data_IF_902965771816
#
_entry.id   IF_902965771816
#
_cell.length_a   1.000
_cell.length_b   1.000
_cell.length_c   1.000
_cell.angle_alpha   90.00
_cell.angle_beta   90.00
_cell.angle_gamma   90.00
#
_symmetry.space_group_name_H-M   'P 1'
#
loop_
_entity.id
_entity.type
_entity.pdbx_description
1 polymer ?
#
# COMPACT_ATOMS: atom_id res chain seq x y z
N UNK A 1 -15.59 9.76 -86.92
CA UNK A 1 -14.50 8.43 -87.17
C UNK A 1 -13.57 8.57 -86.19
N UNK A 2 -14.01 7.34 -84.91
CA UNK A 2 -12.90 5.86 -84.64
C UNK A 2 -11.97 6.12 -84.14
N UNK A 3 -11.42 5.93 -83.32
CA UNK A 3 -11.42 5.01 -81.91
C UNK A 3 -10.22 5.76 -80.60
N UNK A 4 -10.76 5.46 -79.67
CA UNK A 4 -10.81 4.41 -78.74
C UNK A 4 -9.28 3.88 -78.25
N UNK A 5 -9.32 4.12 -76.90
CA UNK A 5 -7.86 3.49 -75.92
C UNK A 5 -6.59 3.53 -76.28
N UNK A 6 -5.75 3.63 -75.15
CA UNK A 6 -5.24 3.51 -73.64
C UNK A 6 -4.01 4.52 -72.99
N UNK A 7 -4.39 4.30 -71.84
CA UNK A 7 -3.18 3.64 -71.28
C UNK A 7 -2.90 4.14 -69.52
N UNK A 8 -3.02 3.74 -68.64
CA UNK A 8 -2.87 3.52 -66.74
C UNK A 8 -1.75 4.73 -66.54
N UNK A 9 -2.47 5.27 -65.77
CA UNK A 9 -1.49 6.32 -64.56
C UNK A 9 -1.06 5.72 -63.67
N UNK A 10 0.39 5.97 -63.62
CA UNK A 10 1.11 5.20 -62.26
C UNK A 10 1.04 5.38 -60.72
N UNK A 11 0.22 5.16 -59.92
CA UNK A 11 0.24 5.36 -58.62
C UNK A 11 1.30 4.64 -57.93
N UNK A 12 2.38 5.40 -57.78
CA UNK A 12 3.65 4.91 -56.85
C UNK A 12 3.02 4.31 -55.74
N UNK A 13 3.62 2.97 -55.58
CA UNK A 13 3.27 2.38 -54.36
C UNK A 13 5.07 2.48 -53.33
N UNK A 14 3.84 3.06 -52.47
CA UNK A 14 4.98 3.21 -51.27
C UNK A 14 5.13 2.02 -50.29
N UNK A 15 6.41 1.19 -49.87
CA UNK A 15 6.02 -0.04 -49.30
C UNK A 15 6.20 -0.64 -48.25
N UNK A 16 5.32 -1.08 -48.31
CA UNK A 16 5.02 -2.38 -47.16
C UNK A 16 6.35 -2.50 -46.52
N UNK A 17 6.43 -2.64 -45.39
CA UNK A 17 7.19 -3.05 -44.69
C UNK A 17 6.59 -3.21 -43.49
N UNK A 18 5.77 -4.37 -42.84
CA UNK A 18 5.13 -5.17 -41.84
C UNK A 18 6.33 -5.26 -40.63
N UNK A 19 6.14 -4.33 -39.90
CA UNK A 19 7.39 -4.08 -38.43
C UNK A 19 5.91 -4.61 -37.72
N UNK A 20 5.94 -5.57 -37.27
CA UNK A 20 5.00 -5.73 -36.02
C UNK A 20 5.19 -5.53 -35.14
N UNK A 21 5.46 -4.71 -34.38
CA UNK A 21 5.84 -3.97 -33.47
C UNK A 21 5.17 -4.84 -32.47
N UNK A 22 5.62 -5.75 -31.60
CA UNK A 22 4.85 -6.77 -30.47
C UNK A 22 4.41 -5.29 -29.14
N UNK A 23 2.95 -5.42 -29.33
CA UNK A 23 1.91 -4.61 -28.36
C UNK A 23 2.86 -5.42 -26.66
N UNK A 24 3.60 -4.21 -26.24
CA UNK A 24 3.47 -3.67 -24.95
C UNK A 24 2.65 -3.83 -24.28
N UNK A 25 2.02 -4.97 -23.97
CA UNK A 25 1.01 -5.09 -22.69
C UNK A 25 1.10 -4.20 -21.57
N UNK A 26 1.23 -2.78 -21.29
CA UNK A 26 1.20 -1.78 -20.61
C UNK A 26 0.26 -1.28 -20.63
N UNK A 27 -0.47 -1.65 -19.37
CA UNK A 27 -1.65 -1.11 -18.62
C UNK A 27 -1.38 -0.02 -18.02
N UNK A 28 -1.99 1.47 -18.29
CA UNK A 28 -1.90 2.26 -18.65
C UNK A 28 -2.18 2.75 -16.78
N UNK A 29 -1.64 2.38 -15.77
CA UNK A 29 -1.43 3.14 -14.26
C UNK A 29 -2.56 4.64 -14.88
N UNK A 30 -3.62 4.37 -13.99
CA UNK A 30 -3.84 6.08 -13.80
C UNK A 30 -4.07 6.40 -12.40
N UNK A 31 -4.19 7.39 -12.21
CA UNK A 31 -4.86 8.37 -11.14
C UNK A 31 -6.45 8.72 -11.06
N UNK A 32 -7.16 7.58 -12.14
CA UNK A 32 -8.10 8.40 -12.84
C UNK A 32 -9.66 8.05 -11.85
N UNK A 33 -10.26 8.04 -12.40
CA UNK A 33 -12.23 7.86 -11.68
C UNK A 33 -12.01 6.47 -11.81
N UNK A 34 -11.01 5.33 -12.59
CA UNK A 34 -11.64 4.04 -12.15
C UNK A 34 -11.23 3.33 -10.80
N UNK A 35 -10.70 4.07 -10.04
CA UNK A 35 -10.33 3.99 -8.98
C UNK A 35 -11.86 4.34 -8.19
N UNK A 36 -12.67 4.90 -8.27
CA UNK A 36 -13.80 5.58 -7.32
C UNK A 36 -15.32 5.56 -8.43
N UNK A 37 -15.08 4.63 -9.22
CA UNK A 37 -16.80 4.39 -9.96
C UNK A 37 -16.50 2.81 -9.20
N UNK A 38 -18.00 2.32 -10.18
CA UNK A 38 -17.94 1.21 -9.85
C UNK A 38 -17.31 0.12 -10.71
N UNK A 39 -16.39 -0.90 -10.21
CA UNK A 39 -15.83 -1.77 -11.22
C UNK A 39 -15.92 -3.36 -9.93
N UNK A 40 -14.95 -4.07 -10.82
CA UNK A 40 -15.02 -5.72 -9.92
C UNK A 40 -13.74 -5.96 -9.26
N UNK A 41 -12.34 -4.79 -9.55
CA UNK A 41 -11.06 -5.00 -9.31
C UNK A 41 -10.91 -4.65 -7.74
N UNK A 42 -9.78 -4.94 -6.96
CA UNK A 42 -9.57 -4.28 -6.11
C UNK A 42 -8.83 -3.29 -5.75
N UNK A 43 -8.15 -2.67 -4.91
CA UNK A 43 -7.09 -1.10 -4.91
C UNK A 43 -8.43 0.19 -5.49
N UNK A 44 -9.54 -0.35 -4.84
CA UNK A 44 -10.39 0.78 -5.26
C UNK A 44 -11.76 0.82 -4.43
N UNK A 45 -12.18 2.24 -4.28
CA UNK A 45 -13.01 2.53 -3.57
C UNK A 45 -13.91 1.88 -2.86
N UNK A 46 -13.97 1.68 -1.35
CA UNK A 46 -15.19 0.37 -0.79
C UNK A 46 -14.80 0.83 0.66
N UNK A 47 -15.99 0.81 1.70
CA UNK A 47 -16.09 0.37 2.82
C UNK A 47 -17.31 0.18 3.69
N UNK A 48 -17.36 0.01 5.16
CA UNK A 48 -18.58 0.09 5.49
C UNK A 48 -19.51 1.41 5.13
N UNK A 49 -20.73 0.16 5.04
CA UNK A 49 -21.55 1.58 4.20
C UNK A 49 -22.77 2.39 6.00
N UNK A 50 -22.47 2.15 7.20
CA UNK A 50 -22.77 2.50 8.26
C UNK A 50 -21.39 3.57 8.62
N UNK A 51 -20.61 3.55 7.96
CA UNK A 51 -19.59 5.16 8.40
C UNK A 51 -19.67 5.73 8.29
N UNK A 52 -20.73 6.69 8.23
CA UNK A 52 -21.43 8.10 8.18
C UNK A 52 -21.92 8.78 9.28
N UNK A 53 -22.42 9.64 9.34
CA UNK A 53 -22.87 10.69 10.36
C UNK A 53 -23.76 11.52 9.51
N UNK A 54 -24.37 12.81 10.05
CA UNK A 54 -25.11 13.55 9.22
C UNK A 54 -24.27 14.78 8.47
N UNK A 55 -23.07 14.54 8.81
CA UNK A 55 -22.26 15.89 7.95
C UNK A 55 -21.14 14.77 7.21
N UNK A 56 -20.55 13.51 7.16
CA UNK A 56 -19.49 13.16 6.95
C UNK A 56 -19.51 11.95 6.73
N UNK A 57 -19.48 11.28 5.33
CA UNK A 57 -19.27 9.98 5.07
C UNK A 57 -17.72 9.50 4.84
N UNK A 58 -17.27 8.22 5.05
CA UNK A 58 -16.05 7.76 5.27
C UNK A 58 -15.97 6.51 3.85
N UNK A 59 -14.91 6.70 3.36
CA UNK A 59 -14.07 5.42 2.11
C UNK A 59 -12.93 5.31 2.06
N UNK A 60 -12.60 3.86 1.96
CA UNK A 60 -11.11 3.39 2.16
C UNK A 60 -10.77 3.63 0.77
N UNK A 61 -10.34 1.76 0.71
CA UNK A 61 -9.96 0.71 -0.62
C UNK A 61 -10.34 -0.21 -0.15
N UNK A 62 -10.73 -1.15 -0.93
CA UNK A 62 -11.00 -2.04 -0.87
C UNK A 62 -9.38 -2.68 -1.27
N UNK A 63 -8.86 -3.47 -0.76
CA UNK A 63 -7.05 -3.54 -0.74
C UNK A 63 -7.06 -4.62 -1.61
N UNK A 64 -7.45 -5.80 -1.06
CA UNK A 64 -7.21 -7.09 -1.94
C UNK A 64 -8.00 -8.30 -1.59
N UNK A 65 -7.59 -9.44 -2.32
CA UNK A 65 -8.79 -10.46 -1.90
C UNK A 65 -8.02 -11.64 -1.22
N UNK A 66 -8.22 -12.46 0.17
CA UNK A 66 -7.30 -13.35 0.90
C UNK A 66 -8.63 -14.44 1.10
N UNK A 67 -7.86 -15.63 1.31
CA UNK A 67 -8.70 -16.66 1.66
C UNK A 67 -8.56 -17.44 3.01
N UNK A 68 -9.28 -18.11 3.70
CA UNK A 68 -9.03 -19.21 4.43
C UNK A 68 -9.00 -20.30 4.05
N UNK A 69 -8.94 -21.46 5.00
CA UNK A 69 -8.32 -22.85 4.81
C UNK A 69 -9.81 -23.61 4.04
N UNK A 70 -10.37 -22.90 4.54
CA UNK A 70 -12.12 -23.58 3.75
C UNK A 70 -11.54 -23.32 2.39
N UNK A 71 -11.65 -22.04 2.17
CA UNK A 71 -11.69 -21.65 0.80
C UNK A 71 -12.50 -20.20 0.48
N UNK A 72 -13.27 -20.02 1.96
CA UNK A 72 -14.15 -18.68 2.34
C UNK A 72 -13.34 -17.40 1.74
N UNK A 73 -13.93 -16.58 0.94
CA UNK A 73 -13.15 -15.68 0.36
C UNK A 73 -13.71 -14.14 1.04
N UNK A 74 -12.36 -13.57 1.25
CA UNK A 74 -12.39 -12.31 2.21
C UNK A 74 -11.74 -11.09 1.65
N UNK A 75 -12.67 -9.84 1.71
CA UNK A 75 -11.94 -8.83 1.56
C UNK A 75 -11.04 -7.95 2.45
N UNK A 76 -10.00 -7.91 1.84
CA UNK A 76 -8.78 -7.39 3.13
C UNK A 76 -8.88 -5.91 2.95
N UNK A 77 -9.30 -4.76 4.41
CA UNK A 77 -8.88 -3.55 4.25
C UNK A 77 -8.86 -3.48 5.32
N UNK A 78 -8.53 -2.29 5.91
CA UNK A 78 -7.93 -1.44 7.37
C UNK A 78 -9.19 -1.82 8.47
N UNK A 79 -8.99 -1.79 9.49
CA UNK A 79 -10.05 -1.35 10.79
C UNK A 79 -11.12 -0.36 10.69
N UNK A 80 -10.33 1.12 10.25
CA UNK A 80 -10.60 1.89 10.25
C UNK A 80 -11.84 1.99 8.69
N UNK A 81 -11.78 1.50 7.88
CA UNK A 81 -12.48 1.21 6.76
C UNK A 81 -13.79 0.32 6.65
N UNK A 82 -13.26 -0.77 6.96
CA UNK A 82 -14.51 -1.96 7.26
C UNK A 82 -14.91 -1.79 8.71
N UNK A 83 -14.29 -1.83 9.02
CA UNK A 83 -14.64 -2.30 10.86
C UNK A 83 -15.25 -0.80 11.78
N UNK A 84 -14.94 0.64 11.08
CA UNK A 84 -15.31 1.53 11.29
C UNK A 84 -14.81 2.00 12.71
N UNK A 85 -13.23 1.51 12.69
CA UNK A 85 -12.51 1.75 14.24
C UNK A 85 -13.01 1.45 15.21
N UNK A 86 -13.35 -0.41 15.26
CA UNK A 86 -13.63 -1.06 16.08
C UNK A 86 -15.54 -1.16 16.57
N UNK A 87 -16.14 0.06 15.41
CA UNK A 87 -17.53 0.20 16.35
C UNK A 87 -18.45 -0.65 14.86
N UNK A 88 -17.71 -1.56 14.29
CA UNK A 88 -19.08 -2.32 13.49
C UNK A 88 -19.16 -3.69 14.22
N UNK A 89 -20.39 -4.01 13.66
CA UNK A 89 -21.14 -5.12 13.89
C UNK A 89 -20.84 -6.30 12.89
N UNK A 90 -20.18 -7.49 13.23
CA UNK A 90 -20.46 -8.75 12.30
C UNK A 90 -21.34 -8.88 11.53
N UNK A 91 -21.42 -8.85 10.21
CA UNK A 91 -22.78 -8.54 9.37
C UNK A 91 -22.71 -7.45 8.75
N UNK A 92 -22.37 -6.55 9.05
CA UNK A 92 -22.43 -4.88 8.12
C UNK A 92 -22.10 -4.87 7.09
N UNK A 93 -23.01 -4.45 6.14
CA UNK A 93 -22.55 -4.24 4.63
C UNK A 93 -21.68 -3.25 4.15
N UNK A 94 -20.40 -3.96 3.71
CA UNK A 94 -19.38 -3.43 2.51
C UNK A 94 -19.77 -3.05 1.30
N UNK A 95 -19.62 -1.71 0.64
CA UNK A 95 -19.77 -1.43 -0.62
C UNK A 95 -19.09 -1.05 -1.28
N UNK A 96 -18.75 -0.85 -2.59
CA UNK A 96 -18.14 -0.81 -3.54
C UNK A 96 -18.73 -0.02 -4.82
N UNK A 97 -18.83 1.50 -5.15
CA UNK A 97 -17.67 2.13 -4.31
C UNK A 97 -18.06 2.66 -3.05
N UNK A 98 -17.00 3.37 -2.35
CA UNK A 98 -17.52 3.44 -0.97
C UNK A 98 -18.30 4.90 -1.06
N UNK A 99 -19.17 5.09 0.21
CA UNK A 99 -19.95 6.21 0.25
C UNK A 99 -19.28 7.73 -0.40
N UNK A 100 -18.29 7.94 0.24
CA UNK A 100 -17.93 9.49 -0.04
C UNK A 100 -17.80 9.49 -1.85
N UNK A 101 -18.01 8.60 -2.72
CA UNK A 101 -18.06 8.21 -3.88
C UNK A 101 -19.02 7.86 -4.61
N UNK A 102 -20.11 7.75 -4.07
CA UNK A 102 -21.72 7.75 -4.03
C UNK A 102 -22.21 8.48 -3.25
N UNK A 103 -21.94 9.95 -2.98
CA UNK A 103 -22.84 10.97 -2.31
C UNK A 103 -23.54 10.31 -1.37
N UNK A 104 -22.58 9.83 -0.37
CA UNK A 104 -23.12 9.00 1.12
C UNK A 104 -24.34 7.88 0.81
N UNK A 105 -24.39 7.64 -0.27
CA UNK A 105 -25.21 6.50 -0.06
C UNK A 105 -24.93 5.52 -0.74
N UNK A 106 -25.20 4.53 -0.23
CA UNK A 106 -24.28 3.02 0.07
C UNK A 106 -25.05 2.91 -2.12
N UNK A 107 -23.78 1.93 -2.66
CA UNK A 107 -24.44 1.53 -3.74
C UNK A 107 -24.16 0.52 -4.06
N UNK A 108 -23.72 -0.82 -4.43
CA UNK A 108 -23.71 -2.58 -4.50
C UNK A 108 -22.88 -2.78 -3.39
N UNK A 109 -23.57 -3.75 -2.80
CA UNK A 109 -22.76 -4.31 -1.63
C UNK A 109 -22.32 -5.01 -2.16
N UNK A 110 -20.83 -5.58 -1.69
CA UNK A 110 -19.73 -6.09 -2.30
C UNK A 110 -19.50 -7.63 -1.29
N UNK A 111 -19.73 -7.40 0.06
CA UNK A 111 -19.26 -8.01 1.03
C UNK A 111 -19.65 -7.90 2.27
N UNK A 112 -19.45 -8.81 3.29
CA UNK A 112 -20.28 -8.31 5.07
C UNK A 112 -18.89 -8.32 6.05
N UNK A 113 -19.42 -7.62 6.90
CA UNK A 113 -18.01 -7.21 6.94
C UNK A 113 -18.06 -8.25 8.68
N UNK A 114 -17.02 -9.21 8.55
CA UNK A 114 -16.30 -10.56 9.51
C UNK A 114 -15.61 -10.48 10.56
N UNK A 115 -14.70 -9.88 10.38
CA UNK A 115 -14.05 -9.39 11.97
C UNK A 115 -12.65 -8.58 11.76
N UNK A 116 -12.04 -8.01 12.89
CA UNK A 116 -11.13 -7.20 12.57
C UNK A 116 -10.15 -7.36 13.92
N UNK A 117 -8.85 -7.14 13.69
CA UNK A 117 -7.75 -7.35 15.11
C UNK A 117 -8.12 -6.05 15.74
N UNK A 118 -8.34 -5.79 17.16
CA UNK A 118 -8.31 -4.01 17.87
C UNK A 118 -7.73 -3.23 17.72
N UNK A 119 -8.43 -2.13 16.86
CA UNK A 119 -6.83 -0.65 16.80
C UNK A 119 -6.33 -1.16 18.29
N UNK A 120 -4.54 -0.39 17.78
CA UNK A 120 -3.84 -1.09 18.91
C UNK A 120 -3.30 -1.97 19.15
N UNK A 121 -3.78 -3.65 18.09
CA UNK A 121 -3.17 -4.23 18.72
C UNK A 121 -2.15 -4.70 17.38
N UNK A 122 -1.10 -3.72 17.15
CA UNK A 122 0.01 -3.41 16.37
C UNK A 122 -0.31 -3.49 14.75
N UNK A 123 -1.49 -3.53 14.44
CA UNK A 123 -2.04 -3.75 12.96
C UNK A 123 -3.27 -3.31 12.85
N UNK A 124 -3.75 -2.32 11.97
CA UNK A 124 -4.83 -1.98 11.43
C UNK A 124 -5.51 -2.62 10.07
N UNK A 125 -5.93 -3.61 10.56
CA UNK A 125 -6.49 -4.55 9.21
C UNK A 125 -7.98 -5.25 9.63
N UNK A 126 -8.88 -5.52 8.58
CA UNK A 126 -10.35 -6.08 8.82
C UNK A 126 -10.57 -6.96 7.52
N UNK A 127 -11.20 -8.08 7.86
CA UNK A 127 -11.52 -8.96 7.00
C UNK A 127 -13.30 -8.44 6.72
N UNK A 128 -14.05 -8.74 5.13
CA UNK A 128 -15.35 -8.56 5.25
C UNK A 128 -15.27 -10.04 4.29
N UNK A 129 -16.19 -11.19 4.56
CA UNK A 129 -16.98 -11.96 3.82
C UNK A 129 -17.58 -11.45 2.38
N UNK A 130 -16.80 -12.06 1.30
CA UNK A 130 -16.95 -11.92 0.08
C UNK A 130 -18.43 -11.98 -0.50
N UNK A 131 -19.61 -11.73 -0.99
CA UNK A 131 -20.81 -12.05 -1.55
C UNK A 131 -20.22 -12.34 -2.96
N UNK A 132 -21.13 -13.45 -3.76
CA UNK A 132 -20.47 -13.90 -4.61
C UNK A 132 -21.22 -13.06 -5.85
N UNK A 133 -20.27 -13.24 -6.71
CA UNK A 133 -19.98 -12.92 -8.02
C UNK A 133 -20.11 -10.86 -7.99
N UNK A 134 -19.46 -10.75 -6.51
CA UNK A 134 -19.83 -9.38 -7.21
C UNK A 134 -18.71 -8.27 -6.86
N UNK A 135 -17.10 -9.09 -6.85
CA UNK A 135 -16.04 -8.51 -7.23
C UNK A 135 -15.08 -10.02 -8.09
N UNK A 136 -14.07 -9.28 -8.26
CA UNK A 136 -13.45 -10.17 -9.33
C UNK A 136 -12.72 -11.32 -8.60
N UNK A 137 -12.98 -12.59 -8.43
CA UNK A 137 -12.37 -13.73 -7.28
C UNK A 137 -10.90 -14.13 -7.84
N UNK A 138 -9.94 -13.40 -9.07
CA UNK A 138 -8.70 -13.64 -9.20
C UNK A 138 -7.60 -12.99 -8.23
N UNK A 139 -8.58 -11.80 -7.48
CA UNK A 139 -7.91 -11.24 -6.64
C UNK A 139 -7.08 -9.81 -7.50
N UNK A 140 -7.42 -9.63 -8.66
CA UNK A 140 -6.76 -8.36 -9.49
C UNK A 140 -7.03 -7.07 -8.95
N UNK A 141 -5.44 -6.08 -8.80
CA UNK A 141 -5.74 -5.01 -8.17
C UNK A 141 -6.14 -4.23 -9.32
N UNK A 142 -6.63 -2.58 -9.60
CA UNK A 142 -6.56 -2.02 -10.49
C UNK A 142 -5.32 -1.64 -10.84
N UNK A 143 -5.26 -1.62 -11.97
CA UNK A 143 -3.77 -1.12 -13.16
C UNK A 143 -2.59 -1.99 -12.03
N UNK A 144 -2.50 -3.06 -10.96
CA UNK A 144 -1.63 -3.87 -10.85
C UNK A 144 -2.08 -5.26 -11.75
N UNK A 145 -2.66 -5.54 -11.53
CA UNK A 145 -3.55 -7.00 -11.83
C UNK A 145 -3.54 -7.81 -11.09
N UNK A 146 -3.30 -8.96 -11.29
CA UNK A 146 -3.57 -10.24 -10.20
C UNK A 146 -1.98 -10.81 -9.21
N UNK A 147 -2.09 -10.65 -8.28
CA UNK A 147 -0.89 -10.43 -7.33
C UNK A 147 -0.26 -11.79 -7.20
N UNK A 148 0.87 -12.00 -6.41
CA UNK A 148 1.20 -13.51 -6.28
C UNK A 148 0.72 -13.56 -4.59
N UNK A 149 0.34 -14.75 -4.50
CA UNK A 149 -0.01 -15.58 -2.99
C UNK A 149 1.14 -15.35 -2.50
N UNK A 150 2.38 -15.64 -2.47
CA UNK A 150 3.59 -15.36 -1.40
C UNK A 150 4.01 -14.14 -1.42
N UNK A 151 3.71 -14.07 -0.11
CA UNK A 151 4.45 -12.43 0.55
C UNK A 151 5.94 -12.13 0.20
N UNK A 152 6.09 -11.21 0.65
CA UNK A 152 7.46 -10.56 0.62
C UNK A 152 7.77 -9.97 2.09
N UNK A 153 8.90 -10.04 2.58
CA UNK A 153 9.49 -9.41 3.62
C UNK A 153 10.06 -7.68 3.06
N UNK A 154 9.82 -6.73 3.90
CA UNK A 154 9.90 -5.29 3.42
C UNK A 154 11.71 -5.53 3.74
N UNK A 155 12.12 -4.67 2.71
CA UNK A 155 13.71 -4.21 2.84
C UNK A 155 13.73 -2.91 2.58
N UNK A 156 14.28 -2.39 3.43
CA UNK A 156 15.32 -0.56 2.78
C UNK A 156 16.07 -1.21 1.61
N UNK A 157 14.79 0.07 0.91
CA UNK A 157 15.35 0.20 -1.11
C UNK A 157 14.34 -0.54 -1.53
N UNK A 158 13.34 -1.50 -1.05
CA UNK A 158 12.48 -2.49 -2.17
C UNK A 158 12.06 -1.34 -2.78
N UNK A 159 11.82 -1.57 -4.03
CA UNK A 159 10.36 -0.95 -5.14
C UNK A 159 9.33 -1.48 -4.63
N UNK A 160 8.21 -1.15 -4.58
CA UNK A 160 6.91 -0.72 -4.10
C UNK A 160 6.02 -0.74 -4.87
N UNK A 161 4.85 -0.58 -5.06
CA UNK A 161 3.83 0.04 -5.79
C UNK A 161 2.12 -0.51 -4.79
N UNK A 162 1.17 0.66 -5.39
CA UNK A 162 -0.22 -0.06 -4.85
C UNK A 162 -0.95 1.31 -5.62
N UNK A 163 -2.31 0.53 -5.30
CA UNK A 163 -3.85 0.71 -6.43
C UNK A 163 -4.59 1.23 -5.06
N UNK A 164 -4.87 2.88 -5.10
CA UNK A 164 -5.79 3.02 -4.08
C UNK A 164 -7.39 3.92 -4.63
N UNK A 165 -7.75 4.40 -3.63
CA UNK A 165 -9.29 5.20 -3.96
C UNK A 165 -8.69 6.64 -4.43
N UNK A 166 -7.74 7.00 -4.05
CA UNK A 166 -7.02 8.30 -3.70
C UNK A 166 -6.16 8.48 -5.07
N UNK A 167 -5.04 7.69 -4.62
CA UNK A 167 -3.87 8.33 -5.79
C UNK A 167 -4.06 7.32 -6.89
N UNK A 168 -4.55 6.54 -6.77
CA UNK A 168 -4.87 5.33 -8.06
C UNK A 168 -3.56 4.87 -7.82
N UNK A 169 -2.46 4.13 -9.29
CA UNK A 169 -1.98 3.16 -8.74
C UNK A 169 -0.07 4.41 -8.92
N UNK A 170 0.36 4.09 -7.59
CA UNK A 170 1.81 4.72 -7.40
C UNK A 170 2.83 3.55 -7.02
N UNK A 171 3.97 4.24 -7.25
CA UNK A 171 5.23 3.71 -7.07
C UNK A 171 6.20 4.31 -6.17
N UNK A 172 6.81 3.40 -5.41
CA UNK A 172 7.28 3.84 -4.16
C UNK A 172 8.79 3.17 -3.82
N UNK A 173 9.92 3.50 -3.01
CA UNK A 173 10.17 2.47 -2.15
C UNK A 173 10.47 2.98 -0.84
N UNK A 174 10.43 1.35 -0.30
CA UNK A 174 10.96 1.38 1.37
C UNK A 174 11.94 1.97 1.81
N UNK A 175 11.48 3.55 2.35
CA UNK A 175 12.75 4.05 3.09
C UNK A 175 13.20 3.90 4.52
N UNK A 176 12.04 3.15 5.79
CA UNK A 176 12.43 2.26 7.27
C UNK A 176 11.68 1.38 7.40
N UNK A 177 12.22 0.15 7.98
CA UNK A 177 11.73 -0.70 8.56
C UNK A 177 12.04 -1.18 10.20
N UNK A 178 11.32 -2.08 10.60
CA UNK A 178 11.24 -2.18 12.15
C UNK A 178 10.84 -0.62 12.53
N UNK A 179 9.83 0.25 12.17
CA UNK A 179 9.55 1.12 12.66
C UNK A 179 9.13 1.50 13.84
N UNK A 180 8.88 1.72 14.58
CA UNK A 180 7.85 2.19 15.91
C UNK A 180 7.16 3.92 15.51
N UNK A 181 6.29 3.97 15.38
CA UNK A 181 5.52 5.18 15.24
C UNK A 181 4.29 5.43 15.75
N UNK A 182 4.28 6.55 15.92
CA UNK A 182 3.09 7.27 16.77
C UNK A 182 1.81 7.48 15.69
N UNK A 183 0.30 7.10 15.60
CA UNK A 183 -0.54 7.51 14.93
C UNK A 183 -1.66 8.28 15.46
N UNK A 184 -2.38 9.18 14.95
CA UNK A 184 -3.25 9.75 15.33
C UNK A 184 -4.74 8.97 14.44
N UNK A 185 -5.70 8.64 15.31
CA UNK A 185 -7.04 7.93 15.01
C UNK A 185 -7.92 9.75 15.10
N UNK A 186 -8.11 10.32 14.13
CA UNK A 186 -9.40 11.20 13.89
C UNK A 186 -10.54 10.35 15.07
N UNK A 187 -11.70 10.93 15.56
CA UNK A 187 -12.86 10.91 15.98
C UNK A 187 -13.39 10.41 14.74
N UNK A 188 -13.69 10.53 13.33
CA UNK A 188 -14.72 11.09 12.56
C UNK A 188 -13.87 11.42 11.23
N UNK A 189 -14.29 10.31 10.33
CA UNK A 189 -13.57 11.19 8.60
C UNK A 189 -13.72 12.82 8.69
N UNK A 190 -12.57 13.32 8.17
CA UNK A 190 -12.41 14.40 8.06
C UNK A 190 -12.20 15.74 9.25
N UNK A 191 -12.26 15.11 10.48
CA UNK A 191 -12.07 15.63 11.73
C UNK A 191 -10.58 15.73 11.93
N UNK A 192 -10.29 17.01 12.40
CA UNK A 192 -9.26 17.24 12.99
C UNK A 192 -8.49 16.66 14.52
N UNK A 193 -7.34 16.40 14.71
CA UNK A 193 -6.91 15.90 16.00
C UNK A 193 -7.03 13.78 15.68
N UNK A 194 -6.98 13.22 17.07
CA UNK A 194 -7.39 12.00 17.40
C UNK A 194 -6.73 11.60 18.66
N UNK A 195 -6.60 10.38 19.47
CA UNK A 195 -5.75 9.41 20.47
C UNK A 195 -4.95 8.94 19.47
N UNK A 196 -3.66 9.20 20.18
CA UNK A 196 -2.24 8.48 19.75
C UNK A 196 -2.30 7.36 20.01
N UNK A 197 -2.43 6.48 18.89
CA UNK A 197 -1.40 5.04 19.47
C UNK A 197 -0.39 4.44 18.80
N UNK A 198 0.70 4.03 19.58
CA UNK A 198 2.13 3.56 18.69
C UNK A 198 1.64 2.23 18.43
N UNK A 199 2.55 2.09 16.94
CA UNK A 199 2.61 0.90 16.17
C UNK A 199 4.63 0.74 16.63
N UNK A 200 4.59 -0.70 16.17
CA UNK A 200 5.76 -1.15 16.44
C UNK A 200 5.82 -1.93 15.04
N UNK A 201 7.32 -2.33 14.72
CA UNK A 201 7.73 -2.88 13.32
C UNK A 201 7.40 -2.74 12.08
N UNK A 202 6.70 -1.25 11.79
CA UNK A 202 6.16 -0.85 10.76
C UNK A 202 6.88 -0.67 9.51
N UNK A 203 6.66 -0.59 8.08
CA UNK A 203 7.07 -0.31 6.70
C UNK A 203 6.94 1.36 6.47
N UNK A 204 7.94 2.15 6.19
CA UNK A 204 7.56 3.18 6.13
C UNK A 204 7.99 3.83 4.43
N UNK A 205 7.39 4.56 3.69
CA UNK A 205 7.63 4.73 1.91
C UNK A 205 7.75 6.42 2.76
N UNK A 206 8.91 6.98 2.21
CA UNK A 206 8.98 8.70 2.18
C UNK A 206 9.26 9.16 0.92
N UNK A 207 7.99 9.06 0.76
CA UNK A 207 6.94 10.25 -0.46
C UNK A 207 5.88 10.59 0.02
N UNK A 208 6.15 12.14 -0.98
CA UNK A 208 4.62 12.93 -0.94
C UNK A 208 2.91 12.67 -1.95
N UNK A 209 4.18 11.62 -3.22
CA UNK A 209 2.96 11.22 -4.28
C UNK A 209 2.49 9.91 -3.90
N UNK A 210 2.99 8.99 -2.89
CA UNK A 210 2.57 7.59 -3.02
C UNK A 210 1.81 6.93 -2.26
N UNK A 211 0.79 8.19 -0.86
CA UNK A 211 -0.49 8.01 -0.68
C UNK A 211 -0.77 9.39 -0.65
N UNK A 212 -2.25 9.59 -0.42
CA UNK A 212 -3.13 10.48 0.31
C UNK A 212 -4.58 9.75 1.28
N UNK A 213 -5.40 10.59 1.80
CA UNK A 213 -6.37 10.50 3.05
C UNK A 213 -6.78 9.63 1.95
N UNK A 214 -7.56 8.62 2.82
CA UNK A 214 -8.23 7.29 2.44
C UNK A 214 -7.76 6.48 1.31
N UNK A 215 -6.40 6.16 0.74
CA UNK A 215 -5.64 5.20 0.27
C UNK A 215 -5.56 4.23 1.02
N UNK A 216 -6.28 4.46 2.56
CA UNK A 216 -6.10 3.72 4.07
C UNK A 216 -6.83 2.14 3.17
N UNK A 217 -5.94 1.30 3.45
CA UNK A 217 -6.95 -0.33 2.78
C UNK A 217 -5.94 -1.03 1.79
N UNK A 218 -5.53 0.16 1.08
CA UNK A 218 -4.62 -0.04 -0.09
C UNK A 218 -3.22 -1.33 0.32
N UNK A 219 -3.20 -2.66 -0.41
CA UNK A 219 -1.80 -3.46 -0.36
C UNK A 219 -1.05 -2.31 -0.70
N UNK A 220 -0.04 -3.08 -0.16
CA UNK A 220 1.62 -2.59 -1.18
C UNK A 220 2.15 -3.64 -1.18
N UNK A 221 2.62 -3.69 -2.86
CA UNK A 221 3.17 -4.70 -3.15
C UNK A 221 4.63 -4.49 -3.89
N UNK A 222 5.35 -5.82 -4.12
CA UNK A 222 6.78 -5.68 -4.82
C UNK A 222 6.00 -5.02 -6.02
N UNK A 223 7.19 -4.02 -6.50
CA UNK A 223 7.27 -3.81 -7.84
C UNK A 223 8.91 -3.39 -8.39
N UNK A 224 9.35 -4.63 -8.22
CA UNK A 224 10.57 -5.01 -8.93
C UNK A 224 10.97 -5.67 -9.77
N UNK A 225 9.82 -6.61 -10.50
CA UNK A 225 8.74 -7.28 -11.71
C UNK A 225 7.55 -7.17 -12.25
N UNK A 226 7.72 -6.95 -13.70
CA UNK A 226 6.77 -6.43 -14.34
C UNK A 226 5.62 -7.81 -14.18
N UNK A 227 5.85 -8.75 -13.69
CA UNK A 227 5.04 -9.60 -13.86
C UNK A 227 4.99 -10.50 -12.86
N UNK A 228 6.02 -9.69 -11.48
CA UNK A 228 5.22 -10.33 -9.89
C UNK A 228 5.35 -9.48 -9.12
N UNK A 229 4.01 -8.98 -8.54
CA UNK A 229 3.83 -8.19 -7.39
C UNK A 229 3.49 -8.79 -6.17
N UNK A 230 4.63 -9.33 -4.95
CA UNK A 230 4.28 -10.15 -4.12
C UNK A 230 3.57 -8.64 -2.94
N UNK A 231 2.64 -9.39 -2.22
CA UNK A 231 2.10 -8.82 -0.84
C UNK A 231 3.35 -8.18 -0.28
N UNK A 232 3.86 -6.99 0.57
CA UNK A 232 4.52 -6.64 1.41
C UNK A 232 4.18 -5.70 2.44
N UNK A 233 3.19 -5.56 2.40
CA UNK A 233 2.73 -4.32 3.15
C UNK A 233 1.08 -3.89 3.39
N UNK A 234 0.13 -3.38 4.20
CA UNK A 234 -0.72 -2.58 3.84
C UNK A 234 -1.16 -1.02 4.58
N UNK A 235 -1.23 -0.28 3.80
CA UNK A 235 -1.54 0.88 4.22
C UNK A 235 -2.32 0.95 5.00
N UNK A 236 -2.08 2.40 5.96
CA UNK A 236 -3.23 2.36 7.14
C UNK A 236 -3.09 3.59 7.76
N UNK A 237 -1.77 4.62 7.69
CA UNK A 237 -1.62 5.63 8.25
C UNK A 237 -0.58 6.52 7.05
N UNK A 238 -0.32 7.94 7.13
CA UNK A 238 0.50 9.08 6.53
C UNK A 238 0.82 10.35 6.70
N UNK A 239 1.56 10.83 6.26
CA UNK A 239 1.19 12.42 6.46
C UNK A 239 1.89 12.98 4.88
N UNK A 240 1.44 14.04 4.51
CA UNK A 240 2.36 14.73 3.72
C UNK A 240 3.59 14.41 2.87
N UNK A 241 4.41 13.66 3.38
CA UNK A 241 5.52 12.94 3.14
C UNK A 241 5.96 11.86 3.24
N UNK A 242 4.67 10.90 3.95
CA UNK A 242 5.47 9.80 4.21
C UNK A 242 4.09 8.67 4.35
N UNK A 243 4.01 7.94 4.10
CA UNK A 243 3.29 6.51 4.13
C UNK A 243 3.79 5.30 5.32
N UNK A 244 2.51 4.83 6.13
CA UNK A 244 2.91 3.92 7.15
C UNK A 244 2.14 2.98 6.81
N UNK A 245 2.49 1.66 6.72
CA UNK A 245 2.15 0.12 6.49
C UNK A 245 2.18 -0.87 7.48
N UNK A 246 1.28 -2.02 7.72
CA UNK A 246 1.76 -2.52 8.42
C UNK A 246 2.51 -3.91 7.61
N UNK A 247 3.50 -4.15 8.29
CA UNK A 247 3.90 -5.40 7.44
C UNK A 247 2.45 -6.72 6.91
N UNK A 248 3.53 -7.16 6.09
CA UNK A 248 2.06 -8.29 5.35
C UNK A 248 1.85 -9.26 6.04
N UNK A 249 3.36 -9.60 6.69
CA UNK A 249 3.06 -11.27 7.88
C UNK A 249 2.38 -10.88 8.97
N UNK A 250 2.89 -9.19 9.63
CA UNK A 250 1.84 -9.76 11.03
C UNK A 250 0.55 -9.36 10.97
N UNK A 251 -0.11 -8.58 9.47
CA UNK A 251 -1.47 -8.44 9.35
C UNK A 251 -2.34 -9.93 9.32
N UNK A 252 -1.52 -11.16 8.05
CA UNK A 252 -1.81 -12.45 8.19
C UNK A 252 -1.79 -13.02 9.41
N UNK A 253 -0.95 -13.07 10.45
CA UNK A 253 -0.89 -13.82 11.75
C UNK A 253 -2.13 -13.09 12.46
N UNK A 254 -2.46 -11.44 12.14
CA UNK A 254 -3.57 -11.14 13.39
C UNK A 254 -4.43 -11.36 13.21
N UNK A 255 -4.93 -11.32 12.22
CA UNK A 255 -6.82 -11.68 10.65
C UNK A 255 -6.65 -13.53 11.12
N UNK A 256 -5.67 -14.05 11.39
CA UNK A 256 -5.53 -15.59 11.14
C UNK A 256 -5.89 -16.04 12.84
N UNK A 257 -5.28 -15.18 13.73
CA UNK A 257 -5.67 -15.58 15.26
C UNK A 257 -7.06 -14.78 15.46
N UNK A 258 -7.28 -14.09 14.71
CA UNK A 258 -8.83 -13.41 15.09
C UNK A 258 -9.55 -14.09 14.64
N UNK A 259 -9.55 -14.68 13.46
CA UNK A 259 -10.47 -15.27 12.28
C UNK A 259 -10.59 -16.60 13.49
N UNK A 260 -9.46 -17.38 13.85
CA UNK A 260 -9.57 -18.95 13.97
C UNK A 260 -9.13 -19.74 12.88
N UNK A 261 -8.84 -19.37 11.64
CA UNK A 261 -8.30 -19.90 10.46
C UNK A 261 -7.31 -19.46 9.79
N UNK A 262 -6.53 -20.13 8.99
CA UNK A 262 -5.86 -19.30 8.29
C UNK A 262 -5.70 -18.72 7.50
N UNK A 263 -5.28 -17.18 7.27
CA UNK A 263 -5.84 -16.74 6.11
C UNK A 263 -4.27 -16.82 4.97
N UNK A 264 -4.65 -16.38 3.77
CA UNK A 264 -3.74 -16.46 3.03
C UNK A 264 -3.91 -15.37 1.57
N UNK A 265 -2.91 -15.04 0.91
CA UNK A 265 -3.37 -14.41 -0.39
C UNK A 265 -4.06 -14.99 -1.51
N UNK A 266 -5.42 -14.48 -2.32
CA UNK A 266 -5.30 -15.00 -3.18
C UNK A 266 -5.10 -14.68 -4.30
N UNK A 267 -4.31 -15.29 -5.33
CA UNK A 267 -3.65 -14.64 -6.21
C UNK A 267 -2.09 -15.61 -7.17
N UNK A 268 -1.36 -15.65 -7.93
CA UNK A 268 -0.99 -16.29 -8.73
C UNK A 268 0.26 -16.94 -8.05
N UNK A 269 1.33 -17.85 -8.32
CA UNK A 269 2.22 -18.50 -8.05
C UNK A 269 3.25 -17.67 -8.57
N UNK A 270 3.97 -16.37 -8.48
CA UNK A 270 5.18 -16.08 -8.88
C UNK A 270 6.19 -16.41 -8.52
N UNK A 271 7.16 -17.72 -9.07
CA UNK A 271 8.47 -17.94 -9.10
C UNK A 271 8.73 -17.08 -9.20
N UNK A 272 9.78 -15.85 -9.08
CA UNK A 272 10.73 -14.59 -9.29
C UNK A 272 11.85 -16.16 -10.30
N UNK A 273 11.74 -16.03 -11.14
CA UNK A 273 13.07 -16.79 -11.99
C UNK A 273 14.21 -16.15 -11.34
N UNK A 274 14.75 -17.19 -10.60
CA UNK A 274 16.23 -16.97 -10.55
C UNK A 274 17.28 -16.95 -11.85
N UNK A 275 16.62 -16.43 -13.22
CA UNK A 275 17.79 -16.13 -14.21
C UNK A 275 18.68 -15.15 -13.66
N UNK A 276 19.52 -15.90 -13.86
CA UNK A 276 21.04 -15.31 -13.86
C UNK A 276 21.19 -13.91 -14.12
N UNK A 277 21.70 -12.94 -12.84
CA UNK A 277 21.76 -11.48 -13.15
C UNK A 277 22.75 -11.11 -14.43
N UNK A 278 22.90 -11.09 -15.61
CA UNK A 278 23.60 -10.21 -16.28
C UNK A 278 22.88 -8.83 -16.72
N UNK A 279 24.12 -8.34 -15.66
CA UNK A 279 23.82 -6.96 -15.54
C UNK A 279 23.48 -6.25 -16.68
N UNK A 280 22.54 -5.86 -17.14
CA UNK A 280 22.07 -5.00 -18.02
C UNK A 280 21.46 -3.38 -17.17
N UNK A 281 22.87 -2.73 -17.44
CA UNK A 281 22.84 -1.25 -16.46
C UNK A 281 21.21 -0.73 -17.21
N UNK A 282 20.21 -0.63 -16.76
CA UNK A 282 18.93 0.12 -16.89
C UNK A 282 18.98 0.79 -15.87
N UNK A 283 19.69 2.31 -16.10
CA UNK A 283 19.41 3.31 -15.06
C UNK A 283 18.10 3.44 -14.93
N UNK A 284 17.46 3.48 -13.89
CA UNK A 284 16.00 4.15 -13.41
C UNK A 284 15.89 4.23 -11.57
N UNK A 285 17.00 5.32 -10.97
CA UNK A 285 17.11 5.57 -9.95
C UNK A 285 17.65 4.64 -9.02
N UNK A 286 19.18 5.04 -8.83
CA UNK A 286 20.46 4.24 -7.79
C UNK A 286 19.57 3.89 -6.61
N UNK A 287 18.67 2.57 -6.33
CA UNK A 287 17.80 1.69 -5.11
C UNK A 287 19.01 1.14 -4.40
N UNK A 288 19.49 1.93 -3.04
CA UNK A 288 20.51 1.10 -2.41
C UNK A 288 19.77 0.28 -1.62
N UNK A 289 19.84 -1.09 -1.84
CA UNK A 289 19.59 -2.26 -0.71
C UNK A 289 20.55 -2.68 0.85
N UNK A 290 19.89 -2.25 1.58
CA UNK A 290 21.28 -2.57 2.71
C UNK A 290 21.60 -4.04 2.75
N UNK A 291 22.94 -4.15 3.32
CA UNK A 291 22.91 -5.60 3.92
C UNK A 291 22.48 -6.09 4.73
N UNK A 292 21.97 -7.00 4.71
CA UNK A 292 21.14 -8.38 6.15
C UNK A 292 21.59 -8.07 7.14
N UNK A 293 23.15 -7.85 7.52
CA UNK A 293 23.83 -8.07 8.72
C UNK A 293 23.85 -6.49 8.87
N UNK A 294 23.77 -5.44 8.36
CA UNK A 294 24.24 -4.41 8.54
C UNK A 294 22.66 -3.85 9.52
N UNK A 295 21.48 -4.48 8.72
CA UNK A 295 19.81 -3.70 9.04
C UNK A 295 19.84 -4.81 10.82
N UNK A 296 20.42 -6.06 10.81
CA UNK A 296 20.31 -6.58 11.96
C UNK A 296 21.33 -5.94 13.31
N UNK A 297 22.78 -5.75 12.88
CA UNK A 297 22.88 -4.65 13.86
C UNK A 297 22.42 -3.46 14.56
N UNK A 298 22.37 -2.68 13.47
CA UNK A 298 20.97 -1.72 13.47
C UNK A 298 20.24 -2.31 14.06
N UNK A 299 19.10 -2.74 14.16
CA UNK A 299 18.24 -3.34 14.40
C UNK A 299 18.28 -3.61 16.14
N UNK A 300 19.47 -4.13 16.55
CA UNK A 300 20.28 -4.34 17.68
C UNK A 300 19.95 -3.02 18.45
N UNK A 301 20.96 -1.96 17.98
CA UNK A 301 20.82 -0.89 19.20
C UNK A 301 19.54 -0.20 18.88
N UNK A 302 18.55 0.01 17.81
CA UNK A 302 17.28 0.10 17.83
C UNK A 302 16.57 -0.34 19.50
N UNK A 303 16.35 -1.31 19.36
CA UNK A 303 15.47 -1.77 20.46
C UNK A 303 16.13 -1.82 21.62
N UNK A 304 17.07 -1.03 21.72
CA UNK A 304 17.83 -0.78 23.37
C UNK A 304 17.28 0.43 23.39
N UNK A 305 17.39 1.42 22.15
CA UNK A 305 16.85 3.49 22.56
C UNK A 305 15.84 3.35 22.26
N UNK A 306 15.00 2.37 21.58
CA UNK A 306 13.92 2.32 20.89
C UNK A 306 12.35 3.44 21.69
N UNK A 307 12.70 3.17 23.06
CA UNK A 307 11.56 3.74 24.28
C UNK A 307 11.72 5.04 24.68
N UNK A 308 13.53 5.23 24.89
CA UNK A 308 13.84 6.24 25.51
C UNK A 308 13.44 7.40 24.18
N UNK A 309 13.85 7.31 22.71
CA UNK A 309 14.18 7.84 22.02
C UNK A 309 12.00 8.66 21.05
N UNK A 310 11.32 7.41 21.31
CA UNK A 310 9.85 7.75 21.42
C UNK A 310 9.56 8.18 22.65
N UNK A 311 9.77 8.71 23.42
CA UNK A 311 9.65 9.50 24.69
C UNK A 311 9.78 11.09 24.20
N UNK A 312 11.04 11.52 23.72
CA UNK A 312 11.17 12.82 23.67
C UNK A 312 10.20 13.75 22.50
N UNK A 313 9.71 14.97 23.54
CA UNK A 313 9.37 15.37 22.46
C UNK A 313 9.04 15.85 21.08
N UNK A 314 7.87 15.59 20.39
CA UNK A 314 8.04 16.01 19.00
C UNK A 314 9.14 14.66 18.13
N UNK A 315 9.24 13.49 18.50
CA UNK A 315 9.70 12.34 17.87
C UNK A 315 7.95 11.68 17.94
N UNK A 316 8.06 11.36 16.61
CA UNK A 316 6.59 10.65 15.78
C UNK A 316 6.89 9.95 15.30
N UNK A 317 8.34 8.68 15.15
CA UNK A 317 8.63 7.44 14.82
C UNK A 317 10.06 6.90 15.30
N UNK A 318 10.56 6.30 14.97
CA UNK A 318 12.16 5.55 14.94
C UNK A 318 12.11 4.30 14.69
N UNK A 319 13.12 4.34 13.26
CA UNK A 319 13.22 3.12 12.64
C UNK A 319 14.51 2.43 12.48
N UNK A 320 14.81 1.85 11.24
CA UNK A 320 15.95 1.41 10.67
C UNK A 320 15.79 1.72 9.10
N UNK A 321 16.89 2.89 8.70
CA UNK A 321 16.81 2.73 7.01
C UNK A 321 18.26 2.87 6.45
N UNK A 322 18.15 4.01 5.49
CA UNK A 322 19.54 4.39 5.02
C UNK A 322 19.82 5.49 5.51
N UNK A 323 21.35 5.58 6.00
CA UNK A 323 22.09 7.10 6.67
C UNK A 323 22.10 8.00 5.59
N UNK A 324 21.75 7.92 3.97
CA UNK A 324 21.42 8.78 3.03
C UNK A 324 20.69 8.23 1.87
N UNK A 325 19.67 9.08 1.18
CA UNK A 325 18.92 8.52 0.02
C UNK A 325 19.73 7.55 -0.37
N UNK A 326 20.77 7.84 -1.45
CA UNK A 326 21.69 6.89 -1.80
C UNK A 326 22.83 6.14 -1.21
N UNK A 327 22.51 5.96 0.14
CA UNK A 327 23.78 5.35 1.16
C UNK A 327 23.17 3.91 1.25
N UNK A 328 24.38 3.20 1.20
CA UNK A 328 24.64 1.66 1.51
C UNK A 328 24.36 1.38 2.95
N UNK A 329 24.72 2.41 3.62
CA UNK A 329 24.81 2.37 5.25
C UNK A 329 23.62 2.53 5.67
N UNK A 330 23.86 1.19 6.75
CA UNK A 330 22.38 1.66 7.57
C UNK A 330 22.34 2.42 9.18
N UNK A 331 21.20 3.14 9.12
CA UNK A 331 21.19 3.94 10.28
C UNK A 331 20.02 4.01 10.88
N UNK A 332 19.83 4.29 12.02
CA UNK A 332 18.62 5.04 13.13
C UNK A 332 18.31 6.06 12.58
N UNK A 333 16.77 5.79 12.11
CA UNK A 333 15.98 7.15 11.18
C UNK A 333 14.91 7.23 12.35
N UNK A 334 15.16 9.14 12.78
CA UNK A 334 14.23 9.21 13.04
C UNK A 334 13.10 10.45 12.91
N UNK A 335 11.49 10.11 13.08
CA UNK A 335 10.83 10.66 12.75
C UNK A 335 10.02 11.94 13.32
N UNK A 336 10.10 13.18 12.94
CA UNK A 336 9.70 14.49 14.02
C UNK A 336 8.53 14.99 13.01
N UNK A 337 7.52 15.16 13.80
CA UNK A 337 7.13 16.25 13.83
C UNK A 337 7.42 18.25 13.58
N UNK A 338 7.09 18.32 12.54
CA UNK A 338 7.81 19.40 12.39
C UNK A 338 7.57 20.69 12.55
N UNK A 339 6.17 19.77 13.34
CA UNK A 339 5.44 21.77 14.08
C UNK A 339 5.72 21.96 15.48
N UNK A 340 6.40 20.97 16.16
CA UNK A 340 7.08 20.67 17.07
C UNK A 340 8.18 19.69 17.48
N UNK A 341 9.25 20.33 16.94
CA UNK A 341 10.45 19.84 16.67
C UNK A 341 11.47 19.62 18.18
N UNK A 342 12.02 18.52 18.62
CA UNK A 342 12.69 18.55 19.53
C UNK A 342 13.79 19.59 19.40
N UNK A 343 14.46 19.97 20.60
CA UNK A 343 15.85 20.85 20.58
C UNK A 343 16.48 20.20 20.12
N UNK A 344 17.00 18.86 20.60
CA UNK A 344 18.45 17.95 20.52
C UNK A 344 18.14 16.64 20.36
N UNK A 345 18.37 15.92 19.37
CA UNK A 345 18.54 14.90 18.68
C UNK A 345 19.82 14.31 18.59
N UNK A 346 20.45 13.39 18.93
CA UNK A 346 21.46 12.49 18.98
C UNK A 346 21.69 12.34 17.25
N UNK A 347 23.40 12.66 16.49
CA UNK A 347 23.61 12.44 15.55
C UNK A 347 24.42 11.33 15.09
N UNK A 348 24.60 10.40 16.56
CA UNK A 348 25.07 8.84 16.32
C UNK A 348 24.32 8.71 17.49
N UNK A 349 23.79 7.03 18.06
CA UNK A 349 24.05 6.05 19.22
C UNK A 349 24.40 5.19 18.92
N UNK A 350 25.05 4.68 20.15
CA UNK A 350 25.93 3.83 19.48
C UNK A 350 27.18 3.72 18.50
N UNK A 351 27.36 4.20 17.65
CA UNK A 351 28.05 4.53 17.26
C UNK A 351 27.03 4.28 15.36
N UNK A 352 26.13 3.75 15.56
CA UNK A 352 24.84 4.23 14.56
C UNK A 352 25.02 5.54 14.39
N UNK A 353 24.89 6.12 12.51
CA UNK A 353 24.12 6.80 12.86
C UNK A 353 23.24 7.41 12.66
N UNK A 354 23.23 8.70 12.81
CA UNK A 354 20.88 8.91 13.07
C UNK A 354 20.80 9.52 12.11
N UNK A 355 19.75 9.68 11.59
CA UNK A 355 18.95 10.53 10.14
C UNK A 355 17.96 10.95 10.63
N UNK A 356 17.58 12.24 10.44
CA UNK A 356 16.37 12.98 10.85
C UNK A 356 15.65 13.03 10.40
N UNK A 357 14.11 12.67 10.03
CA UNK A 357 13.12 13.00 8.86
C UNK A 357 12.49 14.12 9.35
N UNK A 358 12.02 15.24 8.87
CA UNK A 358 10.97 16.02 9.57
C UNK A 358 9.64 15.93 8.61
N UNK A 359 8.39 15.61 9.13
CA UNK A 359 7.25 15.29 8.71
C UNK A 359 6.16 16.25 9.39
N UNK A 360 4.38 16.13 9.07
CA UNK A 360 3.92 16.55 10.03
C UNK A 360 2.99 15.30 10.67
N UNK A 361 1.90 15.52 11.54
CA UNK A 361 1.71 14.29 12.60
C UNK A 361 1.36 13.18 11.11
N UNK A 362 1.34 11.94 11.98
CA UNK A 362 0.97 10.50 11.15
C UNK A 362 -0.12 10.34 11.87
N UNK A 363 -1.59 9.81 10.70
CA UNK A 363 -2.62 10.23 10.85
C UNK A 363 -3.60 8.83 10.05
N UNK A 364 -4.21 8.09 10.69
CA UNK A 364 -5.01 7.40 9.80
C UNK A 364 -6.49 7.81 9.72
N UNK A 365 -6.33 7.83 8.18
CA UNK A 365 -7.83 8.85 7.44
C UNK A 365 -8.93 8.01 7.15
#
# INVERSE_FOLDING_TARGET
MIKLRTLLLVCALLASLVCTSLLTIGGRADGGPNHQVLNNNYGVSGGNVNDISRRFCCSGTLGSLVQDTTGALYILSNNHVLARSDQATVGEDISQPGLVDNNCVAPRIVADFTTAPALGSNVDAALAALRPGTMNTTGAIEDIGTISSVVKLPTVGLAVAKSGRTTGFTTGTIGSINTSVSVRYPKSCGANGGSAVTYRNQVVINSSTFSAGGDSGSLIVSNNSASCHQPVALLFAGSSTTTIGNPISDVLVALSAKLGLTVSFVGGICTAATTAFEPKLSAVGGQVELSPLAVERVTGVLRAVEREIMARPGVIGIGVGAAGKLSNEAAIVIYVDRTAPPADLPTSIEGVKVRTIYTDPIIAY
#
